data_IF_985976700115
#
_entry.id   IF_985976700115
#
_cell.length_a   1.000
_cell.length_b   1.000
_cell.length_c   1.000
_cell.angle_alpha   90.00
_cell.angle_beta   90.00
_cell.angle_gamma   90.00
#
_symmetry.space_group_name_H-M   'P 1'
#
loop_
_entity.id
_entity.type
_entity.pdbx_description
1 polymer ?
#
# COMPACT_ATOMS: atom_id res chain seq x y z
N UNK A 1 19.93 5.21 8.31
CA UNK A 1 20.78 4.43 7.12
C UNK A 1 19.19 4.30 6.25
N UNK A 2 19.28 4.33 4.57
CA UNK A 2 18.33 3.96 3.64
C UNK A 2 17.25 3.09 3.71
N UNK A 3 16.00 3.72 4.11
CA UNK A 3 14.59 2.40 3.49
C UNK A 3 14.55 2.44 2.21
N UNK A 4 14.15 1.28 2.25
CA UNK A 4 13.82 1.22 0.67
C UNK A 4 12.13 0.76 0.87
N UNK A 5 10.74 0.77 0.02
CA UNK A 5 9.63 0.85 0.46
C UNK A 5 8.78 1.71 1.34
N UNK A 6 7.78 1.99 1.21
CA UNK A 6 7.38 3.50 1.43
C UNK A 6 6.38 3.07 2.70
N UNK A 7 7.52 2.88 3.66
CA UNK A 7 6.39 2.76 5.23
C UNK A 7 7.24 4.00 6.06
N UNK A 8 7.12 4.82 6.99
CA UNK A 8 7.89 5.48 7.85
C UNK A 8 7.66 4.56 9.28
N UNK A 9 8.70 5.36 10.22
CA UNK A 9 9.79 6.14 10.89
C UNK A 9 10.54 4.87 11.30
N UNK A 10 12.11 5.50 11.78
CA UNK A 10 12.49 6.99 11.96
C UNK A 10 13.09 6.62 13.28
N UNK A 11 14.72 6.46 12.94
CA UNK A 11 15.51 5.99 13.89
C UNK A 11 15.78 6.90 15.12
N UNK A 12 16.12 5.79 16.36
CA UNK A 12 16.09 5.94 17.67
C UNK A 12 17.40 6.90 17.89
N UNK A 13 17.32 8.09 19.23
CA UNK A 13 18.07 9.04 19.67
C UNK A 13 17.86 9.07 20.79
N UNK A 14 17.90 8.74 22.09
CA UNK A 14 17.05 8.43 23.51
C UNK A 14 16.95 9.96 23.88
N UNK A 15 16.02 10.43 24.68
CA UNK A 15 15.95 11.15 25.59
C UNK A 15 14.50 10.61 26.70
N UNK A 16 15.08 10.04 28.31
CA UNK A 16 14.15 9.67 29.14
C UNK A 16 12.70 11.17 29.44
N UNK A 17 11.39 10.81 29.50
CA UNK A 17 10.96 11.76 29.75
C UNK A 17 9.77 10.51 31.11
N UNK A 18 9.92 11.14 32.61
CA UNK A 18 8.82 10.44 32.92
C UNK A 18 7.31 11.38 33.31
N UNK A 19 6.52 10.54 33.87
CA UNK A 19 5.30 11.53 34.23
C UNK A 19 3.75 10.81 33.01
N UNK A 20 3.08 10.69 33.78
CA UNK A 20 1.93 10.87 35.13
C UNK A 20 0.81 9.81 35.10
N UNK A 21 0.45 9.90 36.38
CA UNK A 21 -1.16 9.40 36.92
C UNK A 21 -1.93 10.57 36.69
N UNK A 22 -2.91 10.66 36.39
CA UNK A 22 -4.35 11.23 36.15
C UNK A 22 -5.67 10.81 36.08
N UNK A 23 -6.63 10.95 36.07
CA UNK A 23 -8.05 10.11 36.83
C UNK A 23 -8.85 10.23 35.88
N UNK A 24 -9.52 9.22 35.68
CA UNK A 24 -11.19 9.22 35.45
C UNK A 24 -11.82 11.23 35.68
N UNK A 25 -12.49 11.34 34.74
CA UNK A 25 -13.71 12.33 35.11
C UNK A 25 -15.05 11.82 34.13
N UNK A 26 -16.03 11.73 34.28
CA UNK A 26 -17.72 11.65 33.48
C UNK A 26 -17.71 12.91 33.11
N UNK A 27 -18.71 12.95 32.57
CA UNK A 27 -19.79 14.39 32.16
C UNK A 27 -19.39 14.73 30.63
N UNK A 28 -20.17 14.59 29.88
CA UNK A 28 -21.75 14.33 29.18
C UNK A 28 -22.13 15.31 28.71
N UNK A 29 -22.43 14.94 26.79
CA UNK A 29 -23.29 15.84 25.76
C UNK A 29 -24.64 15.16 25.38
N UNK A 30 -25.40 15.67 25.39
CA UNK A 30 -26.93 15.78 24.54
C UNK A 30 -26.64 16.09 23.25
N UNK A 31 -27.12 15.91 21.94
CA UNK A 31 -27.00 16.46 20.92
C UNK A 31 -27.90 15.44 20.00
N UNK A 32 -28.46 15.90 19.38
CA UNK A 32 -29.78 15.38 18.89
C UNK A 32 -29.71 15.02 17.49
N UNK A 33 -30.09 13.80 17.24
CA UNK A 33 -30.25 13.30 15.71
C UNK A 33 -31.31 13.87 15.11
N UNK A 34 -31.43 14.51 13.82
CA UNK A 34 -32.36 14.97 13.06
C UNK A 34 -32.86 13.62 12.22
N UNK A 35 -33.97 13.40 12.05
CA UNK A 35 -34.19 12.44 11.47
C UNK A 35 -34.86 13.34 10.19
N UNK A 36 -34.35 12.84 8.89
CA UNK A 36 -35.26 13.05 7.53
C UNK A 36 -35.42 11.97 7.20
N UNK A 37 -36.82 11.84 6.69
CA UNK A 37 -37.29 11.07 6.10
C UNK A 37 -37.36 11.00 4.31
N UNK A 38 -36.54 10.92 3.41
CA UNK A 38 -36.89 10.89 2.25
C UNK A 38 -36.78 9.30 1.84
N UNK A 39 -37.55 9.15 0.85
CA UNK A 39 -37.73 7.68 0.45
C UNK A 39 -36.40 6.72 0.50
N UNK A 40 -36.60 5.41 0.33
CA UNK A 40 -35.81 4.48 0.19
C UNK A 40 -34.88 4.37 0.34
N UNK A 41 -33.86 4.92 1.06
CA UNK A 41 -32.38 4.65 1.11
C UNK A 41 -32.12 5.68 2.55
N UNK A 42 -31.45 4.32 3.27
CA UNK A 42 -30.94 4.60 4.63
C UNK A 42 -29.39 5.42 4.45
N UNK A 43 -29.32 6.60 4.98
CA UNK A 43 -27.77 6.93 4.75
C UNK A 43 -27.63 7.30 6.23
N UNK A 44 -26.66 6.14 6.38
CA UNK A 44 -25.97 5.98 7.66
C UNK A 44 -25.04 7.35 7.85
N UNK A 45 -25.22 8.33 8.76
CA UNK A 45 -24.23 9.45 8.90
C UNK A 45 -23.39 8.80 9.95
N UNK A 46 -21.92 8.03 9.65
CA UNK A 46 -21.45 7.41 11.10
C UNK A 46 -20.74 8.93 11.49
N UNK A 47 -20.41 9.39 12.88
CA UNK A 47 -19.71 9.98 13.19
C UNK A 47 -18.08 10.11 12.99
N UNK A 48 -17.64 10.59 12.44
CA UNK A 48 -16.02 10.42 12.30
C UNK A 48 -15.26 10.22 13.50
N UNK A 49 -15.02 9.23 14.26
CA UNK A 49 -14.17 8.71 15.11
C UNK A 49 -12.25 8.79 14.15
N UNK A 50 -11.56 8.98 14.87
CA UNK A 50 -10.57 9.34 14.34
C UNK A 50 -9.80 8.00 14.03
N UNK A 51 -10.25 6.52 13.60
CA UNK A 51 -9.79 5.50 13.10
C UNK A 51 -10.55 4.80 11.72
N UNK A 52 -11.50 6.08 11.62
CA UNK A 52 -12.27 5.48 10.21
C UNK A 52 -13.74 5.14 10.71
N UNK A 53 -14.66 4.88 9.46
CA UNK A 53 -15.66 4.50 9.60
C UNK A 53 -16.61 3.37 10.04
N UNK A 54 -16.40 2.87 11.40
CA UNK A 54 -16.88 1.88 11.89
C UNK A 54 -18.30 2.68 12.93
N UNK A 55 -19.49 1.64 12.24
CA UNK A 55 -20.55 1.86 12.76
C UNK A 55 -19.92 0.21 14.54
N UNK A 56 -20.62 1.14 15.72
CA UNK A 56 -19.94 0.29 16.44
C UNK A 56 -21.04 -0.71 16.54
N UNK A 57 -20.97 -2.28 17.26
CA UNK A 57 -21.94 -3.14 17.05
C UNK A 57 -23.06 -2.93 17.79
N UNK A 58 -22.80 -2.10 18.71
CA UNK A 58 -23.97 -1.69 20.00
C UNK A 58 -25.32 -1.02 19.15
N UNK A 59 -24.82 0.07 18.51
CA UNK A 59 -25.75 1.14 17.74
C UNK A 59 -26.10 0.64 17.12
N UNK A 60 -25.81 -0.37 16.07
CA UNK A 60 -26.36 -1.50 15.14
C UNK A 60 -27.64 -2.08 15.51
N UNK A 61 -27.17 -2.94 16.80
CA UNK A 61 -27.79 -3.54 17.25
C UNK A 61 -29.30 -3.11 18.10
N UNK A 62 -29.40 -2.28 18.42
CA UNK A 62 -30.31 -1.24 18.84
C UNK A 62 -31.13 -0.98 17.92
N UNK A 63 -30.75 -0.49 16.82
CA UNK A 63 -31.42 0.03 15.15
C UNK A 63 -32.25 -1.60 15.02
N UNK A 64 -31.39 -2.72 15.03
CA UNK A 64 -31.97 -3.67 13.82
C UNK A 64 -32.90 -4.27 15.46
N UNK A 65 -32.94 -4.37 16.70
CA UNK A 65 -34.29 -4.39 17.87
C UNK A 65 -35.15 -3.47 17.70
N UNK A 66 -35.31 -2.12 17.01
CA UNK A 66 -36.42 -1.12 17.07
C UNK A 66 -36.87 -1.32 15.59
N UNK A 67 -36.82 -1.58 14.62
CA UNK A 67 -37.23 -2.14 13.08
C UNK A 67 -37.79 -3.74 13.23
N UNK A 68 -37.76 -4.42 14.08
CA UNK A 68 -38.06 -5.60 14.18
C UNK A 68 -37.33 -6.87 13.13
N UNK A 69 -36.09 -6.26 13.09
CA UNK A 69 -35.24 -7.12 11.88
C UNK A 69 -33.59 -7.69 12.49
N UNK A 70 -33.70 -7.84 13.67
CA UNK A 70 -33.13 -8.39 14.36
C UNK A 70 -32.53 -9.93 14.26
N UNK A 71 -33.45 -10.59 13.24
CA UNK A 71 -32.72 -11.92 13.34
C UNK A 71 -31.92 -11.52 11.65
N UNK A 72 -32.39 -10.99 11.13
CA UNK A 72 -31.23 -10.09 10.02
C UNK A 72 -29.85 -9.53 10.48
N UNK A 73 -29.93 -9.44 11.77
CA UNK A 73 -28.71 -8.77 12.29
C UNK A 73 -27.23 -9.13 11.72
N UNK A 74 -26.96 -10.51 11.61
CA UNK A 74 -25.54 -11.64 11.43
C UNK A 74 -25.85 -11.27 9.64
N UNK A 75 -27.02 -11.37 9.12
CA UNK A 75 -26.68 -10.91 7.45
C UNK A 75 -26.10 -9.44 6.94
N UNK A 76 -27.10 -8.47 7.73
CA UNK A 76 -26.87 -7.59 7.53
C UNK A 76 -26.00 -7.01 7.85
N UNK A 77 -25.42 -6.94 8.78
CA UNK A 77 -23.42 -6.63 9.73
C UNK A 77 -22.58 -7.21 8.72
N UNK A 78 -22.65 -8.65 8.37
CA UNK A 78 -21.64 -9.41 7.11
C UNK A 78 -21.42 -8.72 5.63
N UNK A 79 -23.10 -8.57 5.36
CA UNK A 79 -23.54 -7.73 4.23
C UNK A 79 -23.12 -6.16 4.08
N UNK A 80 -22.91 -5.62 5.05
CA UNK A 80 -22.54 -4.27 5.26
C UNK A 80 -20.96 -4.00 5.67
N UNK A 81 -20.21 -4.75 5.74
CA UNK A 81 -19.08 -5.31 6.35
C UNK A 81 -18.35 -6.13 5.47
N UNK A 82 -19.17 -6.56 4.10
CA UNK A 82 -18.61 -7.32 2.77
C UNK A 82 -18.74 -6.17 1.82
N UNK A 83 -19.78 -5.10 1.94
CA UNK A 83 -19.84 -3.62 1.18
C UNK A 83 -18.60 -2.69 1.36
N UNK A 84 -18.82 -2.42 2.84
CA UNK A 84 -17.11 -1.93 3.27
C UNK A 84 -15.82 -2.18 2.65
N UNK A 85 -15.90 -3.88 3.06
CA UNK A 85 -14.67 -4.87 2.35
C UNK A 85 -14.66 -4.00 1.06
N UNK A 86 -15.36 -4.64 0.33
CA UNK A 86 -16.14 -4.42 -1.34
C UNK A 86 -15.65 -2.93 -1.93
N UNK A 87 -16.25 -1.81 -1.18
CA UNK A 87 -15.91 -0.65 -1.38
C UNK A 87 -14.39 0.29 -1.35
N UNK A 88 -14.20 -0.60 -0.55
CA UNK A 88 -12.35 -0.92 -0.75
C UNK A 88 -11.84 -1.96 -1.21
N UNK A 89 -11.71 -1.14 -2.71
CA UNK A 89 -10.84 -2.32 -3.49
C UNK A 89 -9.60 -1.69 -3.79
N UNK A 90 -8.67 -2.25 -2.69
CA UNK A 90 -7.66 -1.60 -1.91
C UNK A 90 -6.44 -1.88 -3.11
N UNK A 91 -6.49 -0.89 -3.58
CA UNK A 91 -5.20 -0.64 -4.63
C UNK A 91 -4.05 -0.52 -3.55
N UNK A 92 -2.65 -1.14 -3.52
CA UNK A 92 -1.91 -1.78 -2.87
C UNK A 92 -1.10 -0.57 -2.09
N UNK A 93 -1.39 0.46 -2.22
CA UNK A 93 -0.93 1.60 -1.20
C UNK A 93 -1.11 1.02 0.07
N UNK A 94 -0.12 0.80 1.21
CA UNK A 94 -0.03 0.38 2.25
C UNK A 94 0.78 1.59 3.06
N UNK A 95 -0.27 2.39 4.27
CA UNK A 95 0.23 3.36 4.94
C UNK A 95 0.46 3.05 6.58
N UNK A 96 1.49 3.31 7.13
CA UNK A 96 1.66 2.78 8.74
C UNK A 96 0.90 3.86 9.41
N UNK A 97 0.96 4.83 8.81
CA UNK A 97 0.54 6.46 9.44
C UNK A 97 -0.54 6.79 8.21
N UNK A 98 -1.27 7.65 8.67
CA UNK A 98 -1.68 8.71 7.48
C UNK A 98 -3.20 8.64 7.40
N UNK A 99 -3.68 9.14 5.96
CA UNK A 99 -4.73 9.53 5.86
C UNK A 99 -4.89 8.99 4.40
N UNK A 100 -5.71 7.98 3.73
CA UNK A 100 -5.95 8.47 2.00
C UNK A 100 -6.49 9.01 1.33
N UNK A 101 -5.81 9.99 0.08
CA UNK A 101 -7.13 11.55 0.02
C UNK A 101 -6.80 11.47 -1.54
N UNK A 102 -7.68 12.45 -1.79
CA UNK A 102 -7.60 12.38 -3.86
C UNK A 102 -6.83 13.35 -4.10
N UNK A 103 -6.53 13.75 -5.38
CA UNK A 103 -5.81 15.11 -5.45
C UNK A 103 -6.57 16.41 -5.20
N UNK A 104 -7.63 16.78 -5.17
CA UNK A 104 -7.97 17.87 -4.68
C UNK A 104 -7.61 18.37 -3.22
N UNK A 105 -7.47 17.29 -2.69
CA UNK A 105 -7.04 17.03 -1.33
C UNK A 105 -5.14 17.20 -1.23
N UNK A 106 -4.52 16.85 -1.74
CA UNK A 106 -3.21 16.96 -2.21
C UNK A 106 -2.87 18.45 -2.62
N UNK A 107 -3.80 18.89 -3.41
CA UNK A 107 -3.18 20.09 -3.85
C UNK A 107 -3.61 21.94 -2.98
N UNK A 108 -4.50 20.86 -1.67
CA UNK A 108 -4.89 22.22 -0.58
C UNK A 108 -3.59 21.61 0.29
N UNK A 109 -2.47 21.33 -0.05
CA UNK A 109 -1.29 21.18 0.70
C UNK A 109 -0.82 21.92 0.71
N UNK A 110 -0.16 23.19 1.89
CA UNK A 110 0.19 23.87 2.10
C UNK A 110 1.71 23.69 1.97
N UNK A 111 2.36 23.99 0.86
CA UNK A 111 3.97 24.05 0.37
C UNK A 111 5.19 25.07 1.11
N UNK A 112 5.78 24.06 1.83
CA UNK A 112 6.53 25.35 2.57
C UNK A 112 7.45 26.49 1.92
N UNK A 113 7.94 27.24 2.90
CA UNK A 113 8.68 28.18 2.48
C UNK A 113 9.70 27.74 2.10
N UNK A 114 10.74 27.97 0.76
CA UNK A 114 11.91 27.74 0.37
C UNK A 114 12.96 28.41 1.53
N UNK A 115 14.07 27.65 1.45
CA UNK A 115 15.41 28.45 2.04
C UNK A 115 16.31 28.51 1.01
N UNK A 116 17.43 29.24 1.37
CA UNK A 116 18.69 29.46 0.49
C UNK A 116 19.24 28.00 -0.52
N UNK A 117 18.69 27.11 0.44
CA UNK A 117 19.23 25.87 -0.04
C UNK A 117 18.64 24.89 -0.09
N UNK A 118 17.24 25.04 -0.09
CA UNK A 118 16.41 23.81 -0.38
C UNK A 118 14.98 24.35 -0.77
N UNK A 119 14.38 24.19 -1.77
CA UNK A 119 13.23 24.29 -2.19
C UNK A 119 11.84 23.27 -2.85
N UNK A 120 11.08 23.35 -1.75
CA UNK A 120 9.85 21.98 -1.65
C UNK A 120 9.64 22.15 -2.89
N UNK A 121 9.37 21.00 -3.44
CA UNK A 121 8.29 20.84 -4.48
C UNK A 121 6.55 20.59 -4.05
N UNK A 122 5.43 21.26 -4.47
CA UNK A 122 4.51 20.85 -4.10
C UNK A 122 3.83 18.93 -4.61
N UNK A 123 3.37 18.45 -3.60
CA UNK A 123 2.71 17.42 -3.79
C UNK A 123 1.90 17.36 -5.36
N UNK A 124 1.18 17.74 -5.61
CA UNK A 124 0.19 18.33 -6.78
C UNK A 124 0.89 18.41 -8.19
N UNK A 125 2.19 19.24 -8.03
CA UNK A 125 3.19 19.16 -9.09
C UNK A 125 3.86 17.94 -9.67
N UNK A 126 4.34 17.25 -8.39
CA UNK A 126 4.95 15.94 -8.75
C UNK A 126 4.08 14.72 -9.10
N UNK A 127 2.75 15.06 -9.19
CA UNK A 127 1.95 14.02 -9.45
C UNK A 127 1.41 14.37 -11.10
N UNK A 128 1.20 15.71 -11.62
CA UNK A 128 0.94 16.52 -12.07
C UNK A 128 2.33 16.06 -13.38
N UNK A 129 3.55 16.49 -12.92
CA UNK A 129 4.83 16.09 -14.01
C UNK A 129 4.82 14.77 -14.44
N UNK A 130 4.33 13.51 -13.39
CA UNK A 130 4.64 11.98 -13.76
C UNK A 130 3.58 11.99 -14.85
N UNK A 131 2.43 12.43 -14.33
CA UNK A 131 0.75 12.43 -15.26
C UNK A 131 1.12 12.64 -16.64
N UNK A 132 1.75 14.18 -16.94
CA UNK A 132 2.54 14.34 -18.09
C UNK A 132 3.06 14.07 -18.83
N UNK A 133 4.60 13.02 -18.19
CA UNK A 133 5.06 12.35 -18.88
C UNK A 133 4.87 10.66 -19.04
N UNK A 134 3.87 10.53 -18.22
CA UNK A 134 2.92 9.14 -18.56
C UNK A 134 2.14 9.35 -19.58
N UNK A 135 1.11 10.17 -20.27
CA UNK A 135 0.69 10.72 -21.12
C UNK A 135 1.60 10.66 -22.27
N UNK A 136 2.72 11.54 -22.48
CA UNK A 136 3.78 11.56 -23.79
C UNK A 136 4.11 10.56 -23.88
N UNK A 137 4.10 9.01 -23.42
CA UNK A 137 4.74 8.12 -23.84
C UNK A 137 3.41 7.00 -23.83
N UNK A 138 2.35 8.12 -24.46
CA UNK A 138 0.95 7.17 -24.81
C UNK A 138 0.48 6.13 -23.88
N UNK A 139 0.50 6.09 -22.77
CA UNK A 139 0.06 5.21 -21.32
C UNK A 139 -1.10 6.08 -20.78
N UNK A 140 -1.71 5.08 -20.56
CA UNK A 140 -2.91 5.26 -19.73
C UNK A 140 -2.76 4.98 -18.52
N UNK A 141 -3.66 5.90 -17.85
CA UNK A 141 -3.21 5.51 -16.09
C UNK A 141 -4.92 4.59 -15.82
N UNK A 142 -4.93 3.66 -15.92
CA UNK A 142 -6.07 3.22 -15.34
C UNK A 142 -6.42 3.81 -13.66
N UNK A 143 -5.88 3.46 -13.01
CA UNK A 143 -6.22 4.02 -11.68
C UNK A 143 -4.84 4.44 -11.00
N UNK A 144 -5.19 5.22 -9.97
CA UNK A 144 -4.48 6.18 -9.02
C UNK A 144 -4.97 5.91 -7.43
N UNK A 145 -4.06 5.91 -6.71
CA UNK A 145 -3.93 6.03 -4.83
C UNK A 145 -3.22 6.77 -4.35
N UNK A 146 -3.49 7.81 -3.56
CA UNK A 146 -2.71 8.53 -2.86
C UNK A 146 -2.73 8.62 -1.44
N UNK A 147 -1.85 9.22 -0.63
CA UNK A 147 -1.68 8.94 0.75
C UNK A 147 -1.07 10.09 1.24
N UNK A 148 -1.13 10.89 2.16
CA UNK A 148 -0.69 11.63 3.16
C UNK A 148 -0.48 11.61 4.83
N UNK A 149 0.62 11.55 5.01
CA UNK A 149 1.34 11.04 6.16
C UNK A 149 1.93 12.69 6.89
N UNK A 150 1.98 12.20 7.95
CA UNK A 150 2.79 13.47 9.17
C UNK A 150 2.28 14.74 8.59
N UNK A 151 0.94 14.79 9.14
CA UNK A 151 -0.26 16.34 8.80
C UNK A 151 0.72 16.90 7.33
N UNK A 152 0.48 15.73 6.11
CA UNK A 152 0.36 16.70 5.06
C UNK A 152 2.01 16.67 4.94
N UNK A 153 2.85 16.25 5.93
CA UNK A 153 4.25 16.25 5.31
C UNK A 153 5.05 15.62 4.24
N UNK A 154 4.08 14.58 4.15
CA UNK A 154 4.57 12.95 2.88
C UNK A 154 3.51 12.79 2.57
N UNK A 155 3.76 12.80 0.94
CA UNK A 155 2.89 12.13 0.05
C UNK A 155 3.26 10.85 -0.63
N UNK A 156 2.78 9.98 -0.67
CA UNK A 156 2.88 9.11 -1.48
C UNK A 156 1.64 8.33 -2.20
N UNK A 157 2.04 7.64 -3.22
CA UNK A 157 1.26 7.39 -4.37
C UNK A 157 1.07 6.35 -5.35
N UNK A 158 0.61 5.37 -5.71
CA UNK A 158 0.98 4.72 -6.60
C UNK A 158 0.07 4.61 -7.76
N UNK A 159 0.62 4.99 -9.18
CA UNK A 159 -0.18 5.01 -10.48
C UNK A 159 -0.20 3.29 -11.00
N UNK A 160 -1.64 2.98 -10.98
CA UNK A 160 -1.58 1.31 -12.62
C UNK A 160 -1.57 2.19 -13.91
N UNK A 161 -0.81 1.57 -14.70
CA UNK A 161 -0.70 1.85 -16.00
C UNK A 161 -1.02 0.76 -16.97
N UNK A 162 -1.79 1.35 -18.15
CA UNK A 162 -2.48 0.22 -19.10
C UNK A 162 -1.11 -0.80 -19.84
N UNK A 163 0.12 0.25 -20.01
CA UNK A 163 0.97 -1.05 -20.42
C UNK A 163 1.29 -2.10 -20.20
N UNK A 164 0.78 -3.43 -20.16
CA UNK A 164 1.14 -4.61 -20.32
C UNK A 164 1.09 -5.44 -21.36
N UNK A 165 1.95 -6.44 -21.21
CA UNK A 165 1.37 -7.95 -22.43
C UNK A 165 0.46 -8.97 -21.66
N UNK A 166 0.47 -8.59 -19.87
CA UNK A 166 0.17 -9.71 -19.66
C UNK A 166 -1.85 -9.64 -19.36
N UNK A 167 -2.53 -10.43 -19.16
CA UNK A 167 -4.01 -10.68 -18.34
C UNK A 167 -3.64 -10.68 -17.18
N UNK A 168 -2.33 -10.94 -16.18
CA UNK A 168 -2.36 -11.02 -15.14
C UNK A 168 -1.82 -9.93 -14.12
N UNK A 169 -0.75 -9.10 -14.62
CA UNK A 169 -0.33 -8.03 -13.84
C UNK A 169 -0.76 -6.77 -14.73
N UNK A 170 -0.55 -5.44 -14.14
CA UNK A 170 0.07 -4.39 -14.84
C UNK A 170 1.16 -3.81 -14.20
N UNK A 171 1.55 -2.93 -15.25
CA UNK A 171 2.45 -2.03 -14.62
C UNK A 171 2.26 -1.24 -13.72
N UNK A 172 2.67 -0.53 -12.40
CA UNK A 172 2.75 0.36 -11.69
C UNK A 172 3.70 1.58 -11.69
N UNK A 173 3.16 3.00 -10.98
CA UNK A 173 4.53 3.74 -10.73
C UNK A 173 4.17 3.73 -9.35
N UNK A 174 5.29 3.83 -8.50
CA UNK A 174 5.36 4.35 -6.81
C UNK A 174 5.53 5.81 -7.05
N UNK A 175 5.28 6.46 -6.16
CA UNK A 175 5.63 8.18 -5.68
C UNK A 175 5.63 8.57 -4.41
N UNK A 176 6.83 9.16 -4.43
CA UNK A 176 6.66 9.25 -3.12
C UNK A 176 7.29 10.62 -2.94
N UNK A 177 6.81 11.91 -1.80
CA UNK A 177 7.62 12.86 -2.12
C UNK A 177 7.33 13.99 -0.61
N UNK A 178 8.69 14.77 -0.34
CA UNK A 178 7.74 15.26 1.34
C UNK A 178 8.97 16.97 1.57
N UNK A 179 8.10 17.33 2.33
CA UNK A 179 8.70 18.45 2.67
C UNK A 179 9.23 19.12 4.19
N UNK A 180 9.08 17.87 4.84
CA UNK A 180 9.88 17.72 5.84
C UNK A 180 10.87 17.21 5.78
N UNK A 181 11.61 17.23 4.66
CA UNK A 181 13.14 16.85 4.26
C UNK A 181 13.96 15.94 4.72
N UNK A 182 12.71 14.87 5.65
CA UNK A 182 12.86 13.21 5.63
C UNK A 182 13.27 12.37 4.49
N UNK A 183 12.51 12.89 2.81
CA UNK A 183 12.71 11.94 2.11
C UNK A 183 12.81 12.82 0.83
N UNK A 184 13.12 12.07 0.13
CA UNK A 184 13.91 12.49 -1.34
C UNK A 184 12.56 12.34 -1.99
N UNK A 185 12.47 13.05 -3.48
CA UNK A 185 11.27 12.99 -4.02
C UNK A 185 11.64 11.85 -5.21
N UNK A 186 10.97 10.59 -5.26
CA UNK A 186 11.28 9.20 -6.13
C UNK A 186 10.22 8.76 -6.70
N UNK A 187 10.85 8.00 -8.03
CA UNK A 187 9.77 7.16 -8.38
C UNK A 187 10.40 6.05 -8.38
N UNK A 188 9.18 4.93 -8.63
CA UNK A 188 9.85 3.06 -8.40
C UNK A 188 8.55 2.71 -9.54
N UNK A 189 9.67 2.00 -10.50
CA UNK A 189 8.46 0.52 -11.12
C UNK A 189 8.29 -0.73 -10.31
N UNK A 190 7.13 -0.50 -10.60
CA UNK A 190 6.83 -1.70 -9.76
C UNK A 190 5.74 -3.13 -10.68
N UNK A 191 4.82 -3.75 -10.43
CA UNK A 191 3.83 -4.84 -11.43
C UNK A 191 2.91 -4.88 -10.20
N UNK A 192 1.83 -4.26 -10.67
CA UNK A 192 0.45 -4.64 -9.93
C UNK A 192 -0.29 -5.87 -10.34
N UNK A 193 -0.35 -7.04 -9.29
CA UNK A 193 -1.12 -8.16 -9.43
C UNK A 193 -2.74 -8.27 -9.40
N UNK A 194 -3.53 -8.41 -10.88
CA UNK A 194 -4.45 -7.65 -10.99
C UNK A 194 -5.19 -8.44 -9.94
N UNK A 195 -5.67 -9.89 -9.47
CA UNK A 195 -6.61 -10.71 -8.98
C UNK A 195 -6.46 -10.25 -7.13
N UNK A 196 -5.31 -10.19 -6.71
CA UNK A 196 -5.02 -10.08 -5.31
C UNK A 196 -4.84 -8.57 -5.16
N UNK A 197 -4.21 -7.28 -5.87
CA UNK A 197 -4.03 -5.76 -5.91
C UNK A 197 -2.63 -6.16 -5.38
N UNK A 198 -1.90 -6.94 -5.18
CA UNK A 198 -0.51 -6.72 -4.53
C UNK A 198 0.47 -6.48 -5.66
N UNK A 199 1.19 -5.19 -4.82
CA UNK A 199 1.91 -4.23 -5.40
C UNK A 199 3.29 -5.09 -5.40
N UNK A 200 4.14 -5.29 -6.65
CA UNK A 200 5.70 -5.91 -6.12
C UNK A 200 6.21 -5.15 -7.04
N UNK A 201 7.15 -4.31 -6.00
CA UNK A 201 7.82 -3.34 -7.08
C UNK A 201 9.47 -4.03 -6.91
N UNK A 202 10.26 -3.89 -7.82
CA UNK A 202 11.54 -3.85 -8.05
C UNK A 202 12.49 -2.87 -7.06
N UNK A 203 13.49 -3.61 -7.05
CA UNK A 203 14.46 -3.05 -6.09
C UNK A 203 15.19 -1.50 -5.97
N UNK A 204 15.07 -1.15 -6.79
CA UNK A 204 15.30 0.37 -7.54
C UNK A 204 14.68 1.46 -7.14
N UNK A 205 14.30 2.50 -6.37
CA UNK A 205 13.73 3.54 -6.60
C UNK A 205 14.56 4.14 -7.49
N UNK A 206 13.86 4.31 -8.80
CA UNK A 206 14.80 5.01 -10.24
C UNK A 206 15.37 6.35 -9.41
N UNK A 207 14.15 7.40 -8.84
CA UNK A 207 14.93 8.41 -8.68
C UNK A 207 14.67 9.08 -7.13
N UNK A 208 16.32 9.53 -6.77
CA UNK A 208 15.98 10.04 -5.47
C UNK A 208 16.39 11.38 -5.64
N UNK A 209 15.81 12.31 -5.83
CA UNK A 209 16.70 13.72 -5.63
C UNK A 209 16.04 14.71 -4.73
N UNK A 210 17.20 14.82 -4.11
CA UNK A 210 16.90 16.29 -3.13
C UNK A 210 16.40 17.39 -3.38
N UNK A 211 15.37 17.99 -2.69
CA UNK A 211 14.70 19.35 -3.05
C UNK A 211 15.68 20.41 -2.86
N UNK A 212 16.60 20.41 -4.13
CA UNK A 212 17.66 21.75 -3.64
C UNK A 212 16.96 22.98 -4.78
N UNK A 213 17.62 23.80 -4.75
CA UNK A 213 17.27 25.24 -5.02
C UNK A 213 17.03 25.59 -7.06
N UNK A 214 18.02 24.40 -7.21
CA UNK A 214 18.34 24.01 -8.69
C UNK A 214 17.21 22.72 -9.05
N UNK A 215 16.81 21.87 -8.78
CA UNK A 215 15.46 21.09 -8.93
C UNK A 215 14.69 21.68 -10.08
N UNK A 216 15.01 20.95 -11.54
CA UNK A 216 14.47 21.15 -12.34
C UNK A 216 13.11 19.95 -12.91
N UNK A 217 12.25 19.62 -11.97
CA UNK A 217 11.25 18.79 -12.28
C UNK A 217 11.36 18.31 -13.15
N UNK A 218 10.11 18.73 -14.70
CA UNK A 218 10.07 18.11 -15.52
C UNK A 218 11.17 16.99 -16.13
N UNK A 219 12.36 17.73 -16.12
CA UNK A 219 13.61 16.91 -16.99
C UNK A 219 13.85 15.94 -15.94
N UNK A 220 13.45 15.67 -14.76
CA UNK A 220 13.86 14.74 -13.66
C UNK A 220 13.10 13.18 -13.61
N UNK A 221 11.79 14.13 -13.90
CA UNK A 221 10.59 12.62 -13.97
C UNK A 221 10.56 12.68 -15.43
N UNK A 222 10.91 12.95 -15.85
CA UNK A 222 11.30 12.51 -17.70
C UNK A 222 12.17 11.39 -17.62
N UNK A 223 13.44 12.00 -17.14
CA UNK A 223 14.67 10.77 -17.46
C UNK A 223 14.48 9.58 -16.37
N UNK A 224 13.76 9.88 -15.00
CA UNK A 224 13.03 9.06 -14.23
C UNK A 224 11.87 7.71 -15.04
N UNK A 225 11.16 8.55 -15.77
CA UNK A 225 9.86 7.67 -16.48
C UNK A 225 10.86 6.71 -17.68
N UNK A 226 11.21 7.72 -18.09
CA UNK A 226 12.26 6.76 -19.22
C UNK A 226 12.76 5.02 -18.97
N UNK A 227 13.51 5.96 -17.83
CA UNK A 227 14.43 4.47 -17.04
C UNK A 227 13.45 3.78 -16.50
N UNK A 228 12.28 3.85 -16.15
CA UNK A 228 11.31 3.13 -15.51
C UNK A 228 11.26 1.76 -16.64
N UNK A 229 11.05 2.39 -18.24
CA UNK A 229 10.56 1.15 -18.62
C UNK A 229 11.91 0.14 -18.55
N UNK A 230 13.30 0.13 -18.29
CA UNK A 230 13.93 -1.13 -18.63
C UNK A 230 13.08 -1.67 -17.27
N UNK A 231 13.29 -1.24 -15.83
CA UNK A 231 12.77 -1.68 -14.71
C UNK A 231 11.75 -2.72 -15.09
N UNK A 232 10.81 -2.00 -15.92
CA UNK A 232 9.27 -3.18 -15.98
C UNK A 232 9.66 -4.30 -16.30
N UNK A 233 10.66 -3.99 -17.41
CA UNK A 233 11.06 -5.27 -18.64
C UNK A 233 11.95 -5.99 -17.78
N UNK A 234 12.81 -5.89 -16.52
CA UNK A 234 13.04 -6.88 -15.96
C UNK A 234 12.18 -7.32 -14.90
N UNK A 235 11.08 -6.54 -14.34
CA UNK A 235 10.33 -7.19 -13.80
C UNK A 235 9.08 -8.28 -14.06
N UNK A 236 8.92 -7.92 -15.53
CA UNK A 236 7.63 -8.69 -16.32
C UNK A 236 8.95 -10.16 -16.67
N UNK A 237 10.26 -9.97 -16.91
CA UNK A 237 10.38 -11.40 -17.25
C UNK A 237 10.78 -12.42 -16.12
N UNK A 238 11.27 -11.72 -14.73
CA UNK A 238 11.60 -12.34 -13.46
C UNK A 238 10.02 -12.98 -13.39
N UNK A 239 8.82 -11.84 -13.73
CA UNK A 239 7.86 -12.70 -13.38
C UNK A 239 7.42 -13.62 -14.13
N UNK A 240 7.70 -13.77 -15.41
CA UNK A 240 7.38 -15.06 -16.39
C UNK A 240 8.55 -15.95 -15.89
N UNK A 241 9.48 -15.88 -15.47
CA UNK A 241 10.29 -16.96 -15.61
C UNK A 241 9.85 -17.40 -14.30
N UNK A 242 9.49 -16.85 -13.19
CA UNK A 242 8.69 -17.42 -12.05
C UNK A 242 7.78 -18.34 -11.94
N UNK A 243 6.87 -18.19 -13.10
CA UNK A 243 5.66 -18.74 -13.60
C UNK A 243 5.53 -20.15 -14.35
N UNK A 244 6.95 -20.29 -14.73
CA UNK A 244 7.27 -21.43 -15.55
C UNK A 244 8.26 -22.67 -14.96
N UNK A 245 8.98 -22.37 -14.07
CA UNK A 245 9.87 -22.90 -12.53
C UNK A 245 8.58 -23.13 -11.57
N UNK A 246 8.28 -24.84 -11.60
CA UNK A 246 7.37 -25.18 -10.91
C UNK A 246 8.82 -25.98 -9.80
N UNK A 247 7.70 -26.16 -8.52
CA UNK A 247 8.33 -26.70 -7.48
C UNK A 247 7.90 -27.66 -7.01
N UNK A 248 8.54 -28.18 -6.04
CA UNK A 248 7.90 -29.51 -5.68
C UNK A 248 7.48 -29.36 -4.30
N UNK A 249 7.07 -30.10 -2.83
CA UNK A 249 6.71 -29.79 -1.35
C UNK A 249 8.04 -29.73 -0.91
N UNK A 250 9.07 -30.63 -1.17
CA UNK A 250 10.74 -30.47 -0.33
C UNK A 250 11.35 -28.91 -0.77
N UNK A 251 11.06 -28.59 -1.69
CA UNK A 251 11.79 -27.55 -2.16
C UNK A 251 11.10 -26.14 -1.30
N UNK A 252 9.95 -26.28 -1.67
CA UNK A 252 8.68 -25.59 -1.04
C UNK A 252 9.17 -25.00 0.68
N UNK A 253 8.91 -26.19 1.08
CA UNK A 253 9.27 -26.15 2.55
C UNK A 253 10.83 -26.24 2.99
N UNK A 254 11.86 -26.41 2.32
CA UNK A 254 13.01 -25.55 2.90
C UNK A 254 13.04 -24.11 2.49
N UNK A 255 12.43 -23.21 1.33
CA UNK A 255 12.31 -21.93 0.90
C UNK A 255 11.44 -21.61 1.98
N UNK A 256 10.13 -22.28 2.41
CA UNK A 256 10.05 -20.96 3.58
C UNK A 256 10.39 -21.05 4.80
N UNK A 257 11.79 -22.16 5.18
CA UNK A 257 12.48 -22.08 6.72
C UNK A 257 12.91 -20.85 5.86
N UNK A 258 14.20 -20.98 5.16
CA UNK A 258 15.15 -19.47 4.78
C UNK A 258 14.81 -18.61 4.34
N UNK A 259 13.30 -18.12 4.00
CA UNK A 259 11.96 -16.95 4.42
C UNK A 259 12.20 -16.76 5.96
N UNK A 260 12.03 -17.41 6.25
CA UNK A 260 11.81 -17.67 8.08
C UNK A 260 13.24 -16.52 8.60
N UNK A 261 14.29 -17.41 8.48
CA UNK A 261 15.47 -17.07 8.94
C UNK A 261 16.18 -15.60 8.16
N UNK A 262 15.65 -15.68 6.77
CA UNK A 262 15.94 -14.21 6.61
C UNK A 262 15.11 -13.03 6.93
N UNK A 263 14.08 -13.55 7.75
CA UNK A 263 13.64 -12.77 8.49
C UNK A 263 11.88 -11.75 7.22
N UNK A 264 11.97 -12.68 6.59
CA UNK A 264 10.91 -12.28 5.38
C UNK A 264 9.19 -12.33 5.92
N UNK A 265 9.54 -13.91 6.84
CA UNK A 265 8.49 -14.13 7.20
C UNK A 265 8.49 -14.29 9.02
N UNK A 266 7.66 -14.56 9.58
CA UNK A 266 7.78 -14.50 11.23
C UNK A 266 7.73 -16.20 11.24
N UNK A 267 8.78 -17.01 12.00
CA UNK A 267 8.67 -18.36 11.88
C UNK A 267 6.95 -18.39 12.30
N UNK A 268 6.52 -18.20 13.09
CA UNK A 268 5.06 -18.97 13.19
C UNK A 268 4.18 -18.68 11.94
N UNK A 269 4.46 -18.06 11.11
CA UNK A 269 4.06 -17.92 9.64
C UNK A 269 4.00 -18.74 8.67
N UNK A 270 5.36 -19.94 8.92
CA UNK A 270 6.04 -20.86 7.60
C UNK A 270 4.45 -21.32 7.31
N UNK A 271 3.88 -22.26 8.36
CA UNK A 271 2.40 -23.08 8.33
C UNK A 271 1.44 -21.89 7.57
N UNK A 272 1.65 -20.81 7.74
CA UNK A 272 0.45 -19.85 7.41
C UNK A 272 0.56 -20.19 5.59
N UNK A 273 2.18 -19.82 5.19
CA UNK A 273 2.31 -19.33 3.71
C UNK A 273 2.54 -20.57 3.19
N UNK A 274 2.54 -21.98 3.76
CA UNK A 274 2.58 -23.17 3.25
C UNK A 274 1.32 -23.59 2.94
N UNK A 275 0.10 -23.36 3.87
CA UNK A 275 -0.81 -23.51 3.67
C UNK A 275 -1.92 -22.61 2.71
N UNK A 276 -0.91 -21.75 2.31
CA UNK A 276 -2.10 -20.62 1.27
C UNK A 276 -1.02 -21.00 -0.30
N UNK A 277 0.05 -21.71 0.17
CA UNK A 277 0.46 -22.47 -1.23
C UNK A 277 -0.77 -23.42 -1.73
N UNK A 278 -0.25 -24.62 -0.86
CA UNK A 278 -1.29 -25.59 -1.21
C UNK A 278 -2.83 -25.51 -1.68
N UNK A 279 -3.50 -24.28 -0.54
CA UNK A 279 -4.55 -24.12 -0.96
C UNK A 279 -4.86 -22.89 -1.30
N UNK A 280 -4.60 -22.22 -2.41
CA UNK A 280 -4.33 -20.39 -2.86
C UNK A 280 -5.85 -20.23 -2.86
N UNK A 281 -5.97 -19.13 -2.40
CA UNK A 281 -7.05 -18.04 -2.15
C UNK A 281 -7.95 -17.90 -3.67
N UNK A 282 -6.70 -17.64 -4.38
CA UNK A 282 -7.09 -17.46 -6.04
C UNK A 282 -6.58 -18.58 -7.29
N UNK A 283 -7.38 -18.94 -7.74
CA UNK A 283 -7.14 -20.05 -8.48
C UNK A 283 -5.86 -19.55 -9.35
N UNK A 284 -5.85 -18.68 -9.93
CA UNK A 284 -4.40 -18.36 -10.89
C UNK A 284 -3.58 -18.82 -10.36
N UNK A 285 -3.34 -19.11 -8.86
CA UNK A 285 -2.48 -19.26 -8.26
C UNK A 285 -2.27 -21.29 -7.83
N UNK A 286 -3.09 -21.71 -7.99
CA UNK A 286 -3.53 -23.23 -8.21
C UNK A 286 -2.21 -23.73 -8.52
N UNK A 287 -1.18 -23.72 -9.52
CA UNK A 287 -0.59 -24.20 -9.99
C UNK A 287 1.09 -24.32 -9.26
N UNK A 288 1.79 -25.37 -8.78
CA UNK A 288 2.61 -25.39 -7.72
C UNK A 288 4.18 -24.53 -7.92
N UNK A 289 4.59 -23.19 -8.75
CA UNK A 289 5.20 -22.46 -9.37
C UNK A 289 5.89 -21.82 -7.96
N UNK A 290 7.37 -20.98 -8.53
CA UNK A 290 7.71 -20.24 -7.81
C UNK A 290 6.97 -18.91 -7.87
N UNK A 291 5.80 -18.73 -8.96
CA UNK A 291 5.42 -17.55 -8.61
C UNK A 291 3.91 -17.76 -8.06
N UNK A 292 3.97 -18.84 -7.88
CA UNK A 292 2.08 -19.22 -6.60
C UNK A 292 3.35 -18.86 -5.27
N UNK A 293 4.29 -19.28 -4.83
CA UNK A 293 4.92 -19.47 -3.89
C UNK A 293 5.18 -17.86 -3.49
N UNK A 294 5.73 -16.82 -4.31
CA UNK A 294 5.52 -15.70 -4.09
C UNK A 294 4.37 -14.95 -3.81
N UNK A 295 3.17 -15.14 -4.47
CA UNK A 295 1.78 -14.87 -4.05
C UNK A 295 1.44 -15.29 -2.50
N UNK A 296 1.70 -16.71 -2.34
CA UNK A 296 1.20 -17.24 -0.88
C UNK A 296 2.24 -15.94 0.25
N UNK A 297 3.56 -15.92 -0.12
CA UNK A 297 4.19 -15.28 1.16
C UNK A 297 3.34 -13.47 0.87
N UNK A 298 3.60 -13.12 -0.25
CA UNK A 298 2.33 -11.70 -0.33
C UNK A 298 1.27 -11.44 0.24
N UNK A 299 -0.05 -12.29 -0.11
CA UNK A 299 -0.83 -12.35 0.49
C UNK A 299 -1.12 -12.68 2.07
N UNK A 300 0.02 -13.59 2.27
CA UNK A 300 0.20 -13.85 4.06
C UNK A 300 0.60 -12.40 4.75
N UNK A 301 1.37 -11.73 3.83
CA UNK A 301 1.92 -10.47 4.34
C UNK A 301 0.33 -8.94 4.55
N UNK A 302 -0.57 -9.46 4.29
CA UNK A 302 -1.69 -8.30 4.34
C UNK A 302 -2.24 -8.52 5.45
N UNK A 303 -2.17 -9.77 6.05
CA UNK A 303 -2.79 -9.12 7.94
C UNK A 303 -1.73 -8.84 8.71
N UNK A 304 -0.30 -8.45 8.12
CA UNK A 304 0.67 -7.69 9.26
C UNK A 304 0.64 -6.35 9.18
N UNK A 305 1.44 -5.44 10.13
CA UNK A 305 1.07 -4.31 10.07
C UNK A 305 1.92 -3.58 9.03
N UNK A 306 1.52 -2.61 8.54
CA UNK A 306 2.02 -2.23 7.50
C UNK A 306 3.31 -1.79 7.34
N UNK A 307 4.41 -1.70 9.01
CA UNK A 307 5.55 -1.69 8.65
C UNK A 307 6.32 -3.00 8.78
N UNK A 308 5.56 -4.14 8.88
CA UNK A 308 6.01 -6.02 8.94
C UNK A 308 6.04 -6.33 7.44
N UNK A 309 5.09 -5.59 6.85
CA UNK A 309 4.42 -6.10 5.20
C UNK A 309 5.52 -5.48 4.61
N UNK A 310 6.23 -4.33 4.89
CA UNK A 310 7.06 -3.68 4.07
C UNK A 310 8.25 -4.55 3.93
N UNK A 311 9.07 -4.31 5.46
CA UNK A 311 10.16 -5.57 5.20
C UNK A 311 9.60 -6.61 4.92
N UNK A 312 8.75 -7.78 4.75
CA UNK A 312 8.47 -8.85 3.67
C UNK A 312 8.46 -8.62 2.91
N UNK A 313 8.39 -7.73 1.88
CA UNK A 313 7.96 -7.21 0.84
C UNK A 313 9.50 -6.76 0.34
N UNK A 314 10.35 -6.19 0.86
CA UNK A 314 11.99 -5.95 0.64
C UNK A 314 12.88 -7.41 0.72
N UNK A 315 12.56 -8.01 1.76
CA UNK A 315 13.07 -9.32 1.81
C UNK A 315 12.56 -9.88 0.51
N UNK A 316 11.44 -10.23 0.04
CA UNK A 316 11.24 -10.93 -1.24
C UNK A 316 11.62 -10.37 -2.39
N UNK A 317 12.38 -9.26 -2.64
CA UNK A 317 12.75 -8.64 -3.74
C UNK A 317 13.67 -8.84 -3.69
N UNK A 318 14.42 -9.49 -2.81
CA UNK A 318 15.76 -10.25 -2.79
C UNK A 318 15.82 -11.95 -2.77
N UNK A 319 15.08 -12.27 -2.27
CA UNK A 319 14.80 -13.71 -2.02
C UNK A 319 14.42 -14.18 -3.53
N UNK A 320 13.67 -13.47 -4.38
CA UNK A 320 12.98 -14.02 -6.09
C UNK A 320 13.79 -13.23 -7.15
N UNK A 321 14.61 -12.33 -6.64
CA UNK A 321 15.50 -11.65 -6.99
C UNK A 321 14.77 -10.99 -8.72
N UNK A 322 13.45 -10.30 -7.67
CA UNK A 322 12.56 -9.60 -8.55
C UNK A 322 13.64 -7.64 -8.71
N UNK A 323 14.75 -7.63 -8.37
CA UNK A 323 15.61 -6.71 -8.65
C UNK A 323 16.89 -7.13 -9.73
N UNK A 324 16.28 -7.90 -10.75
CA UNK A 324 17.38 -8.27 -12.01
C UNK A 324 18.57 -9.11 -10.95
N UNK A 325 18.69 -9.46 -10.08
CA UNK A 325 19.97 -9.82 -9.47
C UNK A 325 19.49 -11.51 -9.01
N UNK A 326 20.22 -12.51 -9.48
CA UNK A 326 20.49 -13.83 -8.90
C UNK A 326 19.40 -14.25 -7.77
N UNK A 327 18.56 -14.86 -7.61
CA UNK A 327 17.39 -15.43 -6.55
C UNK A 327 18.08 -15.59 -5.26
N UNK A 328 18.32 -15.06 -4.19
CA UNK A 328 18.35 -15.67 -2.78
C UNK A 328 18.15 -17.00 -2.48
N UNK A 329 16.71 -17.16 -2.53
CA UNK A 329 15.80 -18.26 -2.07
C UNK A 329 16.56 -19.63 -2.94
N UNK A 330 17.14 -19.56 -4.10
CA UNK A 330 17.39 -20.90 -4.85
C UNK A 330 18.57 -21.44 -4.72
N UNK A 331 19.43 -21.06 -3.75
CA UNK A 331 21.05 -21.08 -3.67
C UNK A 331 21.42 -22.51 -2.77
#
# INVERSE_FOLDING_TARGET
>A
MDCYNLVCFGDSNGHAARQGVFNRMRTGFRGNISQGFCGGIICFHGRNDRNGYSIRQSYFGDFCRTHGVSLLFPLIYNHFNKKQQQEQKIMGLMMSEGKFVGRDEIALVPTPTATASWKPVPHSDVIDAVTEVVKAHNWQILEEQYGLARDGQRMFGVMRINRTSSTEWSRCIGIRNSHDRTLALGLSAGLSVRVCSNLMFGGSTILKRRHTSRIELNGLVLEAVNSLELEFLTLENVAEELKIDELNDDEVRASLVVAAERQAIPSCDILTVWNEFKHPRHEEFAEPTRWSLLNAFTETAKKYSPARADQCYRSLTRLFGLDGKPAELWK
#
